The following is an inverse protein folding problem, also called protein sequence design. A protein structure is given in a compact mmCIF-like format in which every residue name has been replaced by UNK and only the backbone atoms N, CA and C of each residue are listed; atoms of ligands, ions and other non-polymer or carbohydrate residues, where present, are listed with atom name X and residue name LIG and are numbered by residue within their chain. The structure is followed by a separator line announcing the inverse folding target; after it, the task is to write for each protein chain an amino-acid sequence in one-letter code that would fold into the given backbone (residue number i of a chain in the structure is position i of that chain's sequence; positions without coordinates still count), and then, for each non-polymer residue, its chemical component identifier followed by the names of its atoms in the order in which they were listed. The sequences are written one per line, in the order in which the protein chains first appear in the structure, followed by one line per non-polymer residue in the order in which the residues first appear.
data_IF_960166238112
#
_entry.id   IF_960166238112
#
_cell.length_a   1.000
_cell.length_b   1.000
_cell.length_c   1.000
_cell.angle_alpha   90.00
_cell.angle_beta   90.00
_cell.angle_gamma   90.00
#
_symmetry.space_group_name_H-M   'P 1'
#
loop_
_entity.id
_entity.type
_entity.pdbx_description
1 polymer ?
#
# COMPACT_ATOMS: atom_id res chain seq x y z
N UNK A 1 16.40 -20.43 -32.94
CA UNK A 1 14.92 -20.45 -32.78
C UNK A 1 15.26 -19.33 -31.75
N UNK A 2 14.56 -18.32 -31.93
CA UNK A 2 14.99 -17.12 -30.54
C UNK A 2 13.31 -16.92 -30.24
N UNK A 3 13.48 -18.10 -29.01
CA UNK A 3 12.24 -18.64 -28.22
C UNK A 3 11.69 -16.76 -27.69
N UNK A 4 10.26 -16.27 -28.16
CA UNK A 4 9.86 -14.89 -27.23
C UNK A 4 9.58 -15.57 -26.22
N UNK A 5 10.42 -14.78 -24.82
CA UNK A 5 9.74 -15.21 -23.53
C UNK A 5 8.46 -14.17 -23.60
N UNK A 6 7.30 -15.56 -23.05
CA UNK A 6 6.12 -14.60 -22.97
C UNK A 6 5.98 -13.90 -21.70
N UNK A 7 6.41 -12.47 -21.90
CA UNK A 7 6.35 -11.51 -20.39
C UNK A 7 4.81 -11.46 -19.78
N UNK A 8 3.64 -11.89 -21.05
CA UNK A 8 2.73 -11.77 -20.07
C UNK A 8 2.15 -13.03 -18.76
N UNK A 9 2.73 -14.21 -19.16
CA UNK A 9 3.11 -15.37 -17.84
C UNK A 9 3.71 -15.24 -16.97
N UNK A 10 4.41 -13.88 -17.16
CA UNK A 10 5.32 -13.91 -15.57
C UNK A 10 4.58 -12.86 -14.85
N UNK A 11 3.39 -11.49 -15.58
CA UNK A 11 2.79 -10.97 -14.34
C UNK A 11 1.64 -11.98 -13.65
N UNK A 12 1.51 -13.23 -15.21
CA UNK A 12 -0.13 -13.69 -14.52
C UNK A 12 0.77 -14.76 -13.44
N UNK A 13 2.20 -15.65 -13.69
CA UNK A 13 2.09 -15.87 -11.98
C UNK A 13 2.37 -15.18 -10.92
N UNK A 14 3.41 -13.83 -11.08
CA UNK A 14 3.31 -13.03 -10.03
C UNK A 14 1.99 -12.52 -9.12
N UNK A 15 1.33 -12.73 -9.88
CA UNK A 15 -0.28 -12.43 -8.91
C UNK A 15 -1.20 -13.70 -8.93
N UNK A 16 -0.82 -14.65 -9.36
CA UNK A 16 -0.88 -15.80 -8.54
C UNK A 16 -0.28 -16.28 -7.65
N UNK A 17 1.11 -16.12 -6.99
CA UNK A 17 2.00 -16.22 -6.31
C UNK A 17 1.84 -15.51 -4.90
N UNK A 18 1.24 -14.21 -5.18
CA UNK A 18 0.98 -13.01 -4.22
C UNK A 18 -0.39 -14.22 -3.39
N UNK A 19 -1.25 -14.04 -4.10
CA UNK A 19 -2.44 -14.83 -4.21
C UNK A 19 -2.13 -15.92 -3.11
N UNK A 20 -1.41 -16.77 -3.45
CA UNK A 20 -1.04 -18.35 -2.36
C UNK A 20 -0.24 -17.65 -1.03
N UNK A 21 0.52 -17.07 -1.20
CA UNK A 21 1.27 -16.51 0.07
C UNK A 21 0.46 -16.06 1.22
N UNK A 22 -0.70 -14.61 0.80
CA UNK A 22 -1.30 -14.00 1.24
C UNK A 22 -2.78 -15.23 2.05
N UNK A 23 -2.91 -16.46 1.06
CA UNK A 23 -3.86 -17.31 1.90
C UNK A 23 -2.98 -18.46 2.70
N UNK A 24 -2.39 -18.48 2.68
CA UNK A 24 -1.69 -19.10 3.75
C UNK A 24 -0.92 -18.23 4.84
N UNK A 25 -1.02 -17.34 4.92
CA UNK A 25 -0.24 -16.62 5.85
C UNK A 25 -2.10 -15.60 7.46
N UNK A 26 -3.04 -15.89 6.49
CA UNK A 26 -4.30 -15.72 7.63
C UNK A 26 -5.27 -16.52 7.67
N UNK A 27 -5.08 -18.19 7.18
CA UNK A 27 -5.66 -19.31 6.91
C UNK A 27 -7.01 -19.39 7.11
N UNK A 28 -8.19 -17.84 6.30
CA UNK A 28 -9.27 -18.05 6.85
C UNK A 28 -9.90 -17.48 4.83
N UNK A 29 -10.89 -18.50 4.89
CA UNK A 29 -11.08 -18.63 3.48
C UNK A 29 -12.13 -17.01 2.85
N UNK A 30 -11.84 -15.81 2.96
CA UNK A 30 -12.44 -14.82 2.53
C UNK A 30 -12.64 -15.10 1.21
N UNK A 31 -14.14 -14.39 0.53
CA UNK A 31 -14.81 -14.26 -0.51
C UNK A 31 -13.81 -13.67 -1.45
N UNK A 32 -13.93 -13.96 -3.03
CA UNK A 32 -12.65 -13.52 -3.50
C UNK A 32 -12.79 -11.82 -3.62
N UNK A 33 -13.97 -11.67 -3.74
CA UNK A 33 -14.84 -10.10 -4.05
C UNK A 33 -14.05 -9.25 -3.14
N UNK A 34 -14.36 -9.91 -1.41
CA UNK A 34 -13.70 -8.80 -0.55
C UNK A 34 -12.37 -9.05 -0.65
N UNK A 35 -11.29 -10.12 -1.11
CA UNK A 35 -9.59 -9.72 -0.97
C UNK A 35 -9.69 -8.99 -1.98
N UNK A 36 -10.18 -9.26 -2.79
CA UNK A 36 -9.70 -7.78 -4.07
C UNK A 36 -10.38 -6.74 -3.68
N UNK A 37 -11.23 -6.50 -3.36
CA UNK A 37 -11.79 -5.14 -2.85
C UNK A 37 -10.72 -4.44 -2.11
N UNK A 38 -10.06 -5.15 -1.31
CA UNK A 38 -9.14 -4.86 -0.35
C UNK A 38 -8.00 -4.59 -0.96
N UNK A 39 -7.46 -5.58 -1.54
CA UNK A 39 -6.35 -5.44 -1.97
C UNK A 39 -6.30 -4.42 -3.24
N UNK A 40 -6.76 -4.05 -4.36
CA UNK A 40 -7.14 -3.32 -5.54
C UNK A 40 -7.12 -1.70 -5.02
N UNK A 41 -7.64 -1.11 -4.32
CA UNK A 41 -7.22 0.24 -4.14
C UNK A 41 -5.46 0.50 -4.13
N UNK A 42 -4.66 -0.26 -3.31
CA UNK A 42 -3.68 -0.31 -3.22
C UNK A 42 -2.64 -0.77 -4.70
N UNK A 43 -2.69 -1.56 -5.25
CA UNK A 43 -2.51 -2.39 -6.24
C UNK A 43 -2.87 -1.71 -7.82
N UNK A 44 -3.98 -1.15 -7.87
CA UNK A 44 -4.41 -0.20 -9.12
C UNK A 44 -4.31 1.30 -8.73
N UNK A 45 -3.95 1.88 -7.89
CA UNK A 45 -3.14 3.66 -8.22
C UNK A 45 -2.14 3.22 -8.10
N UNK A 46 -0.92 2.32 -8.32
CA UNK A 46 -0.01 2.08 -8.85
C UNK A 46 -0.06 2.37 -10.29
N UNK A 47 -1.11 2.19 -10.78
CA UNK A 47 -0.71 2.92 -12.78
C UNK A 47 -1.56 4.01 -12.46
N UNK A 48 -2.07 5.18 -11.42
CA UNK A 48 -1.53 6.57 -12.05
C UNK A 48 -0.47 7.29 -11.53
N UNK A 49 0.25 6.66 -10.38
CA UNK A 49 1.15 7.31 -10.34
C UNK A 49 2.44 6.71 -12.15
N UNK A 50 2.70 7.87 -12.27
CA UNK A 50 3.90 7.66 -13.72
C UNK A 50 5.00 6.77 -13.12
N UNK A 51 5.14 6.23 -13.64
CA UNK A 51 6.47 5.20 -13.18
C UNK A 51 7.81 5.68 -12.59
N UNK A 52 8.17 5.12 -11.88
CA UNK A 52 8.97 5.88 -11.17
C UNK A 52 10.54 5.70 -11.80
N UNK A 53 11.70 6.64 -11.81
CA UNK A 53 12.47 6.48 -12.27
C UNK A 53 13.90 5.88 -11.78
N UNK A 54 13.43 5.94 -10.49
CA UNK A 54 14.31 5.56 -9.48
C UNK A 54 13.83 4.29 -8.42
N UNK A 55 14.82 3.63 -7.61
CA UNK A 55 13.91 2.83 -6.85
C UNK A 55 13.61 3.04 -5.66
N UNK A 56 14.49 4.43 -5.03
CA UNK A 56 14.21 5.28 -3.55
C UNK A 56 12.99 5.77 -4.06
N UNK A 57 12.72 6.68 -4.93
CA UNK A 57 11.21 7.50 -5.47
C UNK A 57 10.18 6.28 -5.72
N UNK A 58 10.13 5.16 -5.90
CA UNK A 58 9.04 4.10 -5.77
C UNK A 58 8.97 3.61 -4.43
N UNK A 59 10.04 3.40 -3.37
CA UNK A 59 9.46 3.00 -2.48
C UNK A 59 9.42 4.28 -1.70
N UNK A 60 10.02 5.53 -1.07
CA UNK A 60 8.70 6.35 -0.93
C UNK A 60 7.52 6.93 -1.49
N UNK A 61 7.62 6.64 -2.11
CA UNK A 61 5.96 6.93 -3.03
C UNK A 61 5.31 5.32 -2.42
N UNK A 62 5.37 4.67 -2.56
CA UNK A 62 4.70 3.61 -1.95
C UNK A 62 4.63 3.67 -0.71
N UNK A 63 5.76 4.39 0.33
CA UNK A 63 5.22 4.82 1.99
C UNK A 63 4.18 5.63 1.85
N UNK A 64 4.40 7.12 1.27
CA UNK A 64 3.38 8.28 1.15
C UNK A 64 1.92 7.48 1.16
N UNK A 65 1.73 6.68 -0.25
CA UNK A 65 0.38 6.18 -0.60
C UNK A 65 -0.36 5.10 0.36
N UNK A 66 0.76 4.47 1.01
CA UNK A 66 0.40 3.44 2.21
C UNK A 66 0.01 4.26 3.26
N UNK A 67 0.29 4.87 3.66
CA UNK A 67 -0.60 6.19 4.56
C UNK A 67 -2.01 7.03 4.23
N UNK A 68 -1.75 7.28 3.21
CA UNK A 68 -3.08 8.17 2.20
C UNK A 68 -4.31 7.09 2.08
N UNK A 69 -4.06 6.32 1.69
CA UNK A 69 -4.78 4.82 1.75
C UNK A 69 -5.32 4.50 3.15
N UNK A 70 -4.49 4.22 4.00
CA UNK A 70 -4.88 4.13 5.58
C UNK A 70 -5.83 5.11 6.18
N UNK A 71 -5.34 6.54 5.73
CA UNK A 71 -6.65 7.44 6.17
C UNK A 71 -7.58 7.38 5.15
N UNK A 72 -8.04 7.17 4.09
CA UNK A 72 -8.86 6.81 3.83
C UNK A 72 -9.91 5.74 3.90
N UNK A 73 -9.10 4.48 4.69
CA UNK A 73 -9.71 3.31 5.30
C UNK A 73 -10.45 3.79 6.60
N UNK A 74 -9.61 4.41 6.91
CA UNK A 74 -10.57 4.96 8.05
C UNK A 74 -11.63 6.26 8.44
N UNK A 75 -11.58 6.78 6.98
CA UNK A 75 -12.78 7.62 6.71
C UNK A 75 -12.24 9.11 7.42
N UNK A 76 -11.19 9.82 6.98
CA UNK A 76 -10.25 10.63 8.02
C UNK A 76 -9.54 11.27 6.59
N UNK A 77 -9.66 12.57 6.68
CA UNK A 77 -9.19 13.34 5.28
C UNK A 77 -7.57 13.31 5.57
N UNK A 78 -6.63 12.94 4.90
CA UNK A 78 -5.40 13.01 4.64
C UNK A 78 -4.61 13.99 4.98
N UNK A 79 -5.13 14.95 4.43
CA UNK A 79 -4.17 16.65 5.09
C UNK A 79 -4.52 16.61 6.23
N UNK A 80 -5.67 16.84 7.45
CA UNK A 80 -5.50 16.38 8.58
C UNK A 80 -4.54 15.70 9.15
N UNK A 81 -4.43 14.48 8.90
CA UNK A 81 -3.63 13.61 9.54
C UNK A 81 -1.78 14.05 9.15
N UNK A 82 -1.37 14.83 8.35
CA UNK A 82 -0.44 15.40 8.32
C UNK A 82 0.01 16.53 8.88
N UNK A 83 -1.29 17.56 8.72
CA UNK A 83 -1.23 18.42 10.08
C UNK A 83 -0.78 18.39 11.34
N UNK A 84 -1.56 17.15 11.58
CA UNK A 84 -1.84 17.04 13.10
C UNK A 84 -0.16 16.52 13.42
N UNK A 85 0.09 15.40 12.37
CA UNK A 85 1.22 14.72 12.61
C UNK A 85 2.56 15.50 12.48
N UNK A 86 3.08 16.29 11.40
CA UNK A 86 3.49 17.96 11.77
C UNK A 86 3.83 18.64 12.91
N UNK A 87 2.44 18.73 13.35
CA UNK A 87 2.25 19.60 14.26
C UNK A 87 2.82 18.95 16.08
N UNK A 88 2.30 17.77 16.22
CA UNK A 88 3.41 17.09 17.01
C UNK A 88 4.96 17.08 16.82
N UNK A 89 5.41 16.95 16.19
CA UNK A 89 6.90 16.57 15.54
C UNK A 89 7.17 18.36 15.83
N UNK A 90 7.03 19.41 15.50
CA UNK A 90 7.26 20.76 15.87
C UNK A 90 6.68 21.05 17.19
N UNK A 91 6.29 20.56 17.86
CA UNK A 91 6.14 20.57 19.48
C UNK A 91 7.43 19.62 20.40
N UNK A 92 7.98 18.66 19.10
CA UNK A 92 9.16 18.43 20.43
C UNK A 92 8.67 16.58 20.07
N UNK A 93 7.57 16.23 19.96
CA UNK A 93 7.76 14.52 20.20
C UNK A 93 8.53 13.64 19.32
N UNK A 94 8.64 12.63 19.90
CA UNK A 94 9.80 11.64 18.63
C UNK A 94 9.13 10.09 19.10
N UNK A 95 7.81 10.28 20.24
CA UNK A 95 7.24 9.16 20.27
C UNK A 95 6.35 8.57 19.48
N UNK A 96 7.13 8.19 17.97
CA UNK A 96 6.64 7.98 17.19
C UNK A 96 5.69 6.94 17.12
N UNK A 97 5.39 5.78 17.83
CA UNK A 97 4.06 4.66 18.15
C UNK A 97 2.94 5.37 18.64
N UNK A 98 3.16 6.19 19.75
CA UNK A 98 2.01 6.64 20.53
C UNK A 98 1.58 7.65 19.63
N UNK A 99 2.34 8.48 18.97
CA UNK A 99 2.14 9.42 18.00
C UNK A 99 1.30 8.65 16.77
N UNK A 100 1.28 7.49 16.05
CA UNK A 100 0.89 6.73 15.14
C UNK A 100 -0.46 6.18 15.85
N UNK A 101 -0.20 5.83 16.89
CA UNK A 101 -1.51 5.05 17.63
C UNK A 101 -2.77 6.65 17.67
N UNK A 102 -1.87 7.95 18.48
CA UNK A 102 -3.14 8.94 18.57
C UNK A 102 -3.93 9.32 17.10
N UNK A 103 -2.82 9.36 16.22
CA UNK A 103 -3.58 9.21 14.62
C UNK A 103 -4.48 8.76 13.64
N UNK A 104 -4.57 7.33 14.17
CA UNK A 104 -5.26 6.53 13.68
C UNK A 104 -6.01 5.48 14.68
N UNK A 105 -6.21 5.45 15.88
CA UNK A 105 -7.45 5.61 16.79
C UNK A 105 -8.40 6.59 16.36
#
# INVERSE_FOLDING_TARGET
MHVKRNDSNAKSRMKGDFHVRFRERLRVKFPWSTRQRAVRPFTNLRKSFGGFSSENGGHVTAVYLSIVETCKLLKKPPLEFFRRFFGMIAEGRRDYELMTQELLC
#
